data_IF_530856348783
#
_entry.id   IF_530856348783
#
_cell.length_a   1.000
_cell.length_b   1.000
_cell.length_c   1.000
_cell.angle_alpha   90.00
_cell.angle_beta   90.00
_cell.angle_gamma   90.00
#
_symmetry.space_group_name_H-M   'P 1'
#
loop_
_entity.id
_entity.type
_entity.pdbx_description
1 polymer ?
#
# COMPACT_ATOMS: atom_id res chain seq x y z
N UNK A 1 34.89 -10.46 -0.53
CA UNK A 1 34.12 -9.56 -0.68
C UNK A 1 33.13 -10.07 0.03
N UNK A 2 32.39 -9.82 1.49
CA UNK A 2 30.78 -9.95 1.80
C UNK A 2 29.86 -8.94 1.48
N UNK A 3 29.33 -9.74 0.39
CA UNK A 3 28.51 -9.33 -0.19
C UNK A 3 26.97 -9.04 1.28
N UNK A 4 26.50 -8.04 1.69
CA UNK A 4 25.48 -8.03 2.52
C UNK A 4 24.29 -7.36 1.95
N UNK A 5 23.02 -8.65 2.19
CA UNK A 5 21.32 -8.23 1.37
C UNK A 5 20.64 -8.06 2.50
N UNK A 6 19.80 -7.41 2.53
CA UNK A 6 18.92 -7.45 3.71
C UNK A 6 17.98 -8.90 3.95
N UNK A 7 17.92 -9.55 4.65
CA UNK A 7 17.10 -10.28 5.18
C UNK A 7 15.86 -10.41 5.06
N UNK A 8 14.78 -11.53 4.10
CA UNK A 8 13.30 -11.60 4.22
C UNK A 8 12.81 -10.92 5.59
N UNK A 9 11.59 -10.17 4.99
CA UNK A 9 10.71 -9.64 6.71
C UNK A 9 9.79 -10.59 7.06
N UNK A 10 9.98 -11.04 8.34
CA UNK A 10 9.52 -11.69 9.31
C UNK A 10 8.39 -10.97 10.33
N UNK A 11 7.51 -12.03 11.13
CA UNK A 11 6.54 -11.58 12.34
C UNK A 11 6.03 -10.51 11.51
N UNK A 12 5.22 -10.39 10.23
CA UNK A 12 4.43 -9.52 9.92
C UNK A 12 2.90 -9.80 10.64
N UNK A 13 2.34 -9.37 11.18
CA UNK A 13 0.63 -9.10 11.92
C UNK A 13 -0.18 -7.97 12.10
N UNK A 14 -1.00 -8.00 11.64
CA UNK A 14 -2.29 -7.06 11.38
C UNK A 14 -3.02 -7.31 12.88
N UNK A 15 -2.58 -5.89 13.49
CA UNK A 15 -3.11 -6.17 14.37
C UNK A 15 -4.01 -4.52 14.93
N UNK A 16 -4.76 -3.86 13.74
CA UNK A 16 -5.38 -2.53 13.91
C UNK A 16 -6.43 -2.51 14.31
N UNK A 17 -6.50 -1.45 15.29
CA UNK A 17 -7.82 -1.17 15.40
C UNK A 17 -7.74 0.68 15.49
N UNK A 18 -8.56 1.05 14.85
CA UNK A 18 -9.41 2.68 15.11
C UNK A 18 -9.29 3.57 16.04
N UNK A 19 -9.75 2.63 17.43
CA UNK A 19 -10.43 3.22 18.69
C UNK A 19 -9.29 2.69 19.49
N UNK A 20 -8.04 2.03 18.97
CA UNK A 20 -7.20 1.84 20.20
C UNK A 20 -5.92 3.21 20.02
N UNK A 21 -5.55 2.92 21.29
CA UNK A 21 -4.66 4.74 22.13
C UNK A 21 -3.31 3.78 20.55
N UNK A 22 -3.24 2.49 20.88
CA UNK A 22 -1.53 2.04 20.53
C UNK A 22 -1.82 1.37 19.13
N UNK A 23 -2.88 0.77 18.62
CA UNK A 23 -3.06 0.13 17.35
C UNK A 23 -3.65 0.84 16.34
N UNK A 24 -3.84 2.05 16.52
CA UNK A 24 -4.32 2.83 15.63
C UNK A 24 -3.47 3.48 14.81
N UNK A 25 -2.26 3.42 15.46
CA UNK A 25 -0.78 3.86 14.95
C UNK A 25 0.32 3.05 14.51
N UNK A 26 1.36 3.68 13.40
CA UNK A 26 2.47 2.59 13.22
C UNK A 26 3.50 2.57 14.18
N UNK A 27 4.08 1.40 13.88
CA UNK A 27 5.16 1.50 14.90
C UNK A 27 6.56 2.13 14.92
N UNK A 28 6.49 2.80 12.79
CA UNK A 28 7.53 3.46 12.14
C UNK A 28 6.94 4.86 12.10
N UNK A 29 7.56 5.95 12.07
CA UNK A 29 7.10 7.31 11.56
C UNK A 29 7.60 7.51 10.43
N UNK A 30 7.02 8.48 9.53
CA UNK A 30 7.59 9.59 8.66
C UNK A 30 7.30 10.40 8.67
N UNK A 31 8.50 11.66 8.47
CA UNK A 31 8.88 12.60 8.88
C UNK A 31 8.27 12.95 10.68
N UNK A 32 8.50 12.18 11.48
CA UNK A 32 8.04 12.12 12.74
C UNK A 32 6.50 12.22 12.93
N UNK A 33 5.81 11.63 11.84
CA UNK A 33 4.22 11.39 12.03
C UNK A 33 4.07 10.00 12.31
N UNK A 34 3.21 9.31 13.11
CA UNK A 34 3.13 7.30 12.99
C UNK A 34 1.88 7.31 12.65
N UNK A 35 1.12 8.28 11.07
CA UNK A 35 -0.11 7.96 11.29
C UNK A 35 -0.78 9.04 10.36
N UNK A 36 -1.83 8.63 9.48
CA UNK A 36 -2.19 10.08 8.54
C UNK A 36 -1.06 10.44 7.28
N UNK A 37 -0.91 9.35 6.79
CA UNK A 37 0.33 9.86 5.58
C UNK A 37 -0.21 10.54 4.08
N UNK A 38 -0.18 11.98 3.91
CA UNK A 38 -1.10 12.18 2.74
C UNK A 38 0.81 11.63 1.47
N UNK A 39 0.27 11.84 0.54
CA UNK A 39 1.20 11.14 -0.56
C UNK A 39 2.88 12.09 -0.47
N UNK A 40 2.74 13.61 -0.10
CA UNK A 40 3.57 14.22 0.25
C UNK A 40 4.63 13.73 1.37
N UNK A 41 4.79 13.21 2.31
CA UNK A 41 5.28 12.62 3.62
C UNK A 41 6.00 11.34 3.12
N UNK A 42 5.74 11.02 2.10
CA UNK A 42 6.77 10.16 0.79
C UNK A 42 7.41 10.79 0.14
N UNK A 43 7.08 11.85 -0.70
CA UNK A 43 7.83 12.42 -1.61
C UNK A 43 8.87 13.17 -0.68
N UNK A 44 8.74 13.73 0.71
CA UNK A 44 9.86 14.18 1.39
C UNK A 44 11.02 13.38 1.86
N UNK A 45 10.04 11.92 2.52
CA UNK A 45 11.13 10.66 2.54
C UNK A 45 11.98 10.22 1.75
N UNK A 46 11.28 10.53 0.38
CA UNK A 46 12.36 10.12 -0.92
C UNK A 46 12.97 11.02 -1.75
N UNK A 47 13.10 11.83 -1.13
CA UNK A 47 14.12 13.34 -1.89
C UNK A 47 15.43 12.63 -2.38
N UNK A 48 15.85 11.87 -1.93
CA UNK A 48 16.90 11.33 -2.17
C UNK A 48 17.58 10.02 -2.82
N UNK A 49 15.84 9.88 -3.72
CA UNK A 49 15.94 8.26 -4.11
C UNK A 49 16.02 9.25 -5.87
N UNK A 50 15.74 8.56 -6.50
CA UNK A 50 15.65 8.89 -8.48
C UNK A 50 13.77 9.40 -8.16
N UNK A 51 14.21 10.85 -8.75
CA UNK A 51 12.50 11.34 -9.07
C UNK A 51 11.40 10.55 -9.45
N UNK A 52 10.51 10.54 -9.08
CA UNK A 52 9.31 9.90 -9.15
C UNK A 52 9.18 8.57 -8.43
N UNK A 53 10.11 8.20 -7.91
CA UNK A 53 9.93 6.69 -7.17
C UNK A 53 8.95 6.73 -6.34
N UNK A 54 8.91 7.21 -5.28
CA UNK A 54 7.72 7.57 -4.50
C UNK A 54 6.64 7.13 -5.12
N UNK A 55 6.36 8.20 -6.04
CA UNK A 55 4.70 7.77 -6.36
C UNK A 55 4.58 7.16 -7.00
N UNK A 56 5.73 6.36 -8.08
CA UNK A 56 5.22 5.09 -8.52
C UNK A 56 5.53 3.73 -7.74
N UNK A 57 6.25 3.63 -6.20
CA UNK A 57 6.07 2.89 -5.56
C UNK A 57 4.81 2.56 -4.62
N UNK A 58 4.20 3.81 -4.69
CA UNK A 58 2.88 4.14 -3.97
C UNK A 58 1.24 3.60 -4.16
N UNK A 59 1.72 3.90 -6.07
CA UNK A 59 0.93 3.75 -6.85
C UNK A 59 0.71 2.31 -7.04
N UNK A 60 1.95 1.41 -6.98
CA UNK A 60 2.14 0.30 -7.44
C UNK A 60 1.62 -0.59 -6.35
N UNK A 61 1.90 -0.31 -4.71
CA UNK A 61 1.07 -0.94 -3.83
C UNK A 61 -0.13 -0.71 -3.71
N UNK A 62 -0.86 0.56 -3.74
CA UNK A 62 -2.15 0.73 -3.87
C UNK A 62 -2.92 -0.17 -4.77
N UNK A 63 -2.65 -0.69 -6.30
CA UNK A 63 -2.93 -1.22 -6.90
C UNK A 63 -2.90 -2.64 -6.42
N UNK A 64 -2.02 -3.28 -5.67
CA UNK A 64 -1.46 -4.29 -5.62
C UNK A 64 -2.37 -4.59 -3.92
N UNK A 65 -2.57 -3.69 -3.61
CA UNK A 65 -3.48 -4.11 -2.23
C UNK A 65 -5.12 -3.49 -2.47
N UNK A 66 -5.23 -2.76 -3.21
CA UNK A 66 -6.38 -2.81 -4.09
C UNK A 66 -7.14 -4.38 -4.39
N UNK A 67 -6.54 -4.92 -4.86
CA UNK A 67 -6.62 -6.82 -5.03
C UNK A 67 -6.75 -7.54 -3.94
N UNK A 68 -6.33 -7.00 -2.36
CA UNK A 68 -6.61 -7.74 -1.66
C UNK A 68 -7.42 -8.63 -1.51
N UNK A 69 -8.30 -8.57 -1.55
CA UNK A 69 -9.58 -9.55 -1.66
C UNK A 69 -9.26 -10.67 -2.71
N UNK A 70 -9.02 -10.84 -3.41
CA UNK A 70 -8.74 -11.46 -4.41
C UNK A 70 -7.67 -12.69 -4.17
N UNK A 71 -6.44 -12.53 -3.04
CA UNK A 71 -5.05 -12.73 -2.85
C UNK A 71 -5.89 -13.47 -1.36
N UNK A 72 -6.84 -12.59 -0.88
CA UNK A 72 -7.65 -13.48 0.33
C UNK A 72 -8.32 -15.05 -0.04
N UNK A 73 -9.10 -14.82 -0.78
CA UNK A 73 -9.89 -15.72 -1.22
C UNK A 73 -8.71 -16.61 -2.14
N UNK A 74 -7.77 -16.70 -2.61
CA UNK A 74 -6.96 -17.42 -3.22
C UNK A 74 -5.81 -18.28 -1.89
N UNK A 75 -5.92 -17.61 -0.84
CA UNK A 75 -5.66 -18.29 0.48
C UNK A 75 -6.28 -18.84 1.77
N UNK A 76 -7.70 -18.85 1.04
CA UNK A 76 -8.63 -19.19 1.95
C UNK A 76 -8.81 -18.55 3.62
N UNK A 77 -8.47 -17.17 3.42
CA UNK A 77 -8.90 -16.73 4.19
C UNK A 77 -10.28 -15.80 4.89
N UNK A 78 -10.91 -16.10 5.60
CA UNK A 78 -12.53 -15.65 6.54
C UNK A 78 -12.62 -14.55 5.57
N UNK A 79 -13.92 -14.27 4.55
CA UNK A 79 -14.24 -13.51 4.14
C UNK A 79 -14.97 -12.39 4.93
N UNK A 80 -15.47 -12.58 6.08
CA UNK A 80 -15.28 -11.75 7.14
C UNK A 80 -14.56 -10.80 7.55
N UNK A 81 -13.15 -11.74 8.37
CA UNK A 81 -12.00 -10.81 8.30
C UNK A 81 -11.65 -9.80 7.42
N UNK A 82 -11.45 -10.62 6.02
CA UNK A 82 -10.92 -9.74 5.02
C UNK A 82 -11.83 -8.25 4.63
N UNK A 83 -13.15 -8.90 4.62
CA UNK A 83 -14.38 -7.01 4.44
C UNK A 83 -13.92 -6.69 5.63
N UNK A 84 -13.33 -7.11 6.83
CA UNK A 84 -12.93 -6.08 8.00
C UNK A 84 -11.43 -5.31 7.49
N UNK A 85 -10.74 -5.90 7.43
CA UNK A 85 -9.95 -5.10 7.20
C UNK A 85 -9.53 -4.06 5.97
N UNK A 86 -10.84 -4.82 4.58
CA UNK A 86 -10.70 -3.83 3.61
C UNK A 86 -11.30 -2.79 3.93
N UNK A 87 -12.30 -2.57 4.67
CA UNK A 87 -12.88 -0.79 4.49
C UNK A 87 -11.93 -0.29 5.51
N UNK A 88 -11.13 -0.95 5.99
CA UNK A 88 -9.96 -0.13 7.09
C UNK A 88 -8.90 0.78 5.72
N UNK A 89 -8.57 0.19 4.44
CA UNK A 89 -7.53 0.43 3.59
C UNK A 89 -7.95 1.68 3.02
N UNK A 90 -6.92 3.13 3.14
CA UNK A 90 -7.07 4.61 2.62
C UNK A 90 -7.16 4.31 1.18
N UNK A 91 -7.91 3.52 0.79
CA UNK A 91 -8.04 3.61 -1.24
C UNK A 91 -9.33 4.62 -2.03
N UNK A 92 -9.79 5.55 -1.09
CA UNK A 92 -10.61 6.03 -1.62
C UNK A 92 -10.03 7.01 -2.63
N UNK A 93 -9.08 7.18 -2.43
CA UNK A 93 -8.16 8.78 -3.48
C UNK A 93 -7.42 8.00 -4.38
N UNK A 94 -7.73 6.38 -4.87
CA UNK A 94 -6.88 5.40 -5.84
C UNK A 94 -8.19 4.85 -6.73
N UNK A 95 -8.84 6.03 -7.56
CA UNK A 95 -9.71 6.00 -8.48
C UNK A 95 -9.03 5.19 -9.80
N UNK A 96 -9.04 3.93 -10.03
CA UNK A 96 -8.78 3.30 -11.50
C UNK A 96 -8.70 4.09 -12.51
N UNK A 97 -7.51 4.89 -12.90
CA UNK A 97 -7.06 5.03 -14.04
C UNK A 97 -7.43 4.01 -15.04
N UNK A 98 -8.65 3.51 -15.12
CA UNK A 98 -8.92 2.69 -16.15
C UNK A 98 -8.97 3.37 -17.60
N UNK A 99 -7.88 3.77 -18.39
CA UNK A 99 -7.86 4.30 -19.20
C UNK A 99 -8.49 3.09 -20.69
N UNK A 100 -9.55 3.71 -20.78
CA UNK A 100 -10.12 2.53 -22.03
C UNK A 100 -9.48 3.34 -23.40
N UNK A 101 -8.45 4.00 -23.34
CA UNK A 101 -7.71 4.60 -24.69
C UNK A 101 -6.94 3.74 -25.11
N UNK A 102 -7.21 2.29 -24.98
CA UNK A 102 -5.68 1.65 -25.77
C UNK A 102 -6.70 0.44 -26.31
N UNK A 103 -7.25 0.64 -26.80
CA UNK A 103 -8.75 0.05 -28.02
C UNK A 103 -9.19 0.60 -28.96
N UNK A 104 -8.57 1.25 -29.51
CA UNK A 104 -8.66 2.20 -31.17
C UNK A 104 -7.41 2.53 -31.63
N UNK A 105 -6.34 1.85 -31.63
CA UNK A 105 -5.63 2.00 -32.82
C UNK A 105 -4.88 0.62 -33.68
N UNK A 106 -6.10 -0.50 -33.78
CA UNK A 106 -5.82 -1.47 -34.61
C UNK A 106 -6.75 -1.63 -35.55
N UNK A 107 -7.50 -0.38 -35.97
CA UNK A 107 -8.42 -0.69 -37.22
C UNK A 107 -9.22 0.79 -37.94
N UNK A 108 -7.62 1.32 -38.38
CA UNK A 108 -7.27 2.53 -38.91
C UNK A 108 -6.16 2.12 -39.88
#
# INVERSE_FOLDING_TARGET
MSFYALPPVFDVTYSFNSVGNWTASYQMAINGKSGHFPLDDFKDCAALMKRGRAIKTTDEVKQMVSNSKQYADDADVDPLQCDQIYRTLRLTDFQKKVSWLTVEIANL
#
